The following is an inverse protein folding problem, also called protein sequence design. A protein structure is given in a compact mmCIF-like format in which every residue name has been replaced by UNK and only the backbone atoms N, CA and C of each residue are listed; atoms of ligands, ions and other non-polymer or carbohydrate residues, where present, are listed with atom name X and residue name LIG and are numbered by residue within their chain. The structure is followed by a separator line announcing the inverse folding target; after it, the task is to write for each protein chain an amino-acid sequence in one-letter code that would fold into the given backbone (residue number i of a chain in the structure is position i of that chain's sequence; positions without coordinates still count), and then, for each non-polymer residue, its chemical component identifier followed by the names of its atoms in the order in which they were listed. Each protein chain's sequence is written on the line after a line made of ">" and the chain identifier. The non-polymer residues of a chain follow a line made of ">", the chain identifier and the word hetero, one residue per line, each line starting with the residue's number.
data_IF_187751886928
#
_entry.id   IF_187751886928
#
_cell.length_a   1.000
_cell.length_b   1.000
_cell.length_c   1.000
_cell.angle_alpha   90.00
_cell.angle_beta   90.00
_cell.angle_gamma   90.00
#
_symmetry.space_group_name_H-M   'P 1'
#
loop_
_entity.id
_entity.type
_entity.pdbx_description
1 polymer ?
#
# COMPACT_ATOMS: atom_id res chain seq x y z
N UNK A 1 30.48 -6.73 13.97
CA UNK A 1 29.82 -6.31 13.11
C UNK A 1 28.60 -6.54 12.37
N UNK A 2 27.37 -6.48 12.36
CA UNK A 2 26.55 -6.61 11.38
C UNK A 2 26.89 -6.91 10.05
N UNK A 3 26.66 -8.09 9.39
CA UNK A 3 26.72 -8.05 7.91
C UNK A 3 25.49 -7.28 7.15
N UNK A 4 24.87 -6.91 7.70
CA UNK A 4 23.32 -5.68 7.08
C UNK A 4 23.71 -4.42 7.40
N UNK A 5 24.81 -4.09 6.21
CA UNK A 5 25.48 -2.53 6.30
C UNK A 5 23.40 -1.39 6.71
N UNK A 6 22.47 -2.16 5.77
CA UNK A 6 21.42 -1.13 5.46
C UNK A 6 20.95 -1.24 7.26
N UNK A 7 21.37 -1.80 7.73
CA UNK A 7 20.31 -1.89 9.73
C UNK A 7 21.90 -0.90 10.25
N UNK A 8 22.63 -1.28 10.08
CA UNK A 8 23.82 -0.52 10.71
C UNK A 8 23.99 0.91 10.19
N UNK A 9 23.44 1.59 9.42
CA UNK A 9 23.14 3.04 8.85
C UNK A 9 22.21 3.63 9.72
N UNK A 10 21.49 2.76 10.11
CA UNK A 10 19.96 3.26 11.45
C UNK A 10 19.05 4.48 10.22
N UNK A 11 18.85 5.67 10.37
CA UNK A 11 17.95 6.15 9.77
C UNK A 11 18.38 7.38 8.78
N UNK A 12 19.87 6.61 8.18
CA UNK A 12 20.38 7.37 6.88
C UNK A 12 19.19 6.42 5.76
N UNK A 13 19.20 4.88 6.09
CA UNK A 13 18.53 4.06 4.78
C UNK A 13 17.11 3.57 5.00
N UNK A 14 16.80 4.61 6.36
CA UNK A 14 15.23 4.35 6.48
C UNK A 14 14.43 3.80 5.32
N UNK A 15 13.96 4.39 4.55
CA UNK A 15 13.90 4.81 3.20
C UNK A 15 13.93 3.09 2.56
N UNK A 16 15.24 2.99 2.59
CA UNK A 16 15.58 1.20 2.03
C UNK A 16 14.94 0.64 2.77
N UNK A 17 15.06 0.62 4.32
CA UNK A 17 14.96 -0.61 4.94
C UNK A 17 12.92 -0.78 5.08
N UNK A 18 12.19 0.29 5.10
CA UNK A 18 11.20 0.41 5.09
C UNK A 18 10.55 -0.78 3.64
N UNK A 19 11.44 -0.37 2.77
CA UNK A 19 11.21 -0.78 1.15
C UNK A 19 11.46 -2.17 1.47
N UNK A 20 12.58 -2.76 1.86
CA UNK A 20 13.12 -4.46 1.93
C UNK A 20 12.14 -4.92 3.42
N UNK A 21 12.06 -4.44 4.47
CA UNK A 21 10.63 -5.15 5.16
C UNK A 21 9.30 -5.38 4.56
N UNK A 22 8.61 -4.03 3.69
CA UNK A 22 7.66 -4.31 2.58
C UNK A 22 7.21 -5.48 2.01
N UNK A 23 8.69 -5.67 0.66
CA UNK A 23 9.28 -6.71 -0.19
C UNK A 23 8.89 -8.07 0.40
N UNK A 24 9.86 -8.19 1.84
CA UNK A 24 9.58 -9.37 2.94
C UNK A 24 8.13 -10.08 3.49
N UNK A 25 7.34 -8.88 3.76
CA UNK A 25 6.19 -9.04 4.48
C UNK A 25 5.15 -9.54 2.62
N UNK A 26 5.42 -8.79 1.71
CA UNK A 26 4.42 -9.05 0.33
C UNK A 26 4.79 -10.48 0.25
N UNK A 27 5.84 -11.32 0.21
CA UNK A 27 6.71 -12.43 0.28
C UNK A 27 6.19 -13.37 0.56
N UNK A 28 6.29 -13.26 2.51
CA UNK A 28 5.34 -13.95 3.13
C UNK A 28 3.97 -13.96 3.07
N UNK A 29 3.40 -12.73 2.83
CA UNK A 29 2.10 -12.96 2.07
C UNK A 29 1.28 -14.07 1.08
N UNK A 30 2.02 -13.70 0.31
CA UNK A 30 1.86 -14.56 -1.04
C UNK A 30 1.52 -16.02 -1.35
N UNK A 31 2.85 -16.44 0.32
CA UNK A 31 2.18 -17.80 0.67
C UNK A 31 0.86 -18.17 0.88
N UNK A 32 -0.04 -17.35 1.66
CA UNK A 32 -0.68 -17.14 2.37
C UNK A 32 -2.04 -17.53 1.32
N UNK A 33 -1.78 -15.96 0.35
CA UNK A 33 -2.76 -16.61 -0.65
C UNK A 33 -2.60 -17.32 -1.13
N UNK A 34 -1.54 -18.11 -1.99
CA UNK A 34 -1.38 -19.44 -2.79
C UNK A 34 -2.08 -20.57 -2.24
N UNK A 35 -2.23 -20.78 -0.89
CA UNK A 35 -3.01 -21.37 0.08
C UNK A 35 -4.91 -21.30 -0.04
N UNK A 36 -5.03 -20.40 0.07
CA UNK A 36 -6.03 -20.06 -0.59
C UNK A 36 -6.84 -20.03 -1.74
N UNK A 37 -6.40 -20.47 -2.81
CA UNK A 37 -6.32 -20.96 -4.33
C UNK A 37 -6.60 -19.15 -4.42
N UNK A 38 -5.85 -18.47 -4.51
CA UNK A 38 -5.91 -17.28 -5.22
C UNK A 38 -4.55 -16.77 -6.18
N UNK A 39 -5.16 -16.36 -7.35
CA UNK A 39 -4.24 -16.09 -8.08
C UNK A 39 -3.64 -14.37 -8.23
N UNK A 40 -3.67 -13.65 -7.16
CA UNK A 40 -3.48 -12.33 -7.06
C UNK A 40 -1.98 -12.38 -6.41
N UNK A 41 -1.22 -11.09 -6.89
CA UNK A 41 -0.29 -10.67 -6.32
C UNK A 41 -0.33 -9.83 -4.90
N UNK A 42 0.05 -10.15 -3.76
CA UNK A 42 -0.01 -9.26 -2.59
C UNK A 42 0.32 -7.84 -2.66
N UNK A 43 1.14 -6.84 -4.06
CA UNK A 43 1.02 -5.53 -4.57
C UNK A 43 -0.15 -5.18 -5.02
N UNK A 44 -1.09 -6.06 -5.32
CA UNK A 44 -2.28 -5.82 -6.18
C UNK A 44 -3.47 -5.82 -5.52
N UNK A 45 -3.60 -6.38 -3.44
CA UNK A 45 -4.40 -6.10 -2.86
C UNK A 45 -4.75 -4.78 -2.73
N UNK A 46 -4.09 -3.80 -2.81
CA UNK A 46 -4.83 -2.78 -2.14
C UNK A 46 -6.00 -2.14 -2.99
N UNK A 47 -5.35 -2.07 -4.88
CA UNK A 47 -6.13 -1.50 -5.71
C UNK A 47 -7.62 -2.44 -5.48
N UNK A 48 -8.24 -3.85 -5.40
CA UNK A 48 -9.06 -4.32 -5.19
C UNK A 48 -9.60 -3.93 -4.02
N UNK A 49 -9.18 -3.83 -2.88
CA UNK A 49 -9.68 -3.60 -1.46
C UNK A 49 -10.06 -1.97 -1.11
N UNK A 50 -9.18 -0.83 -2.11
CA UNK A 50 -10.35 0.28 -2.77
C UNK A 50 -11.13 0.26 -3.11
N UNK A 51 -11.27 -0.04 -4.63
CA UNK A 51 -12.45 -0.69 -5.39
C UNK A 51 -13.49 -1.63 -4.81
N UNK A 52 -13.51 -2.13 -4.08
CA UNK A 52 -14.32 -3.41 -3.22
C UNK A 52 -15.18 -2.15 -2.24
N UNK A 53 -13.97 -1.01 -1.09
CA UNK A 53 -14.50 -0.44 -0.37
C UNK A 53 -15.43 0.94 -0.69
N UNK A 54 -14.52 1.37 -1.47
CA UNK A 54 -14.99 2.90 -2.17
C UNK A 54 -15.53 3.07 -3.57
N UNK A 55 -15.96 1.63 -3.92
CA UNK A 55 -16.58 1.44 -5.57
C UNK A 55 -15.32 2.34 -6.56
N UNK A 56 -16.31 2.67 -7.70
CA UNK A 56 -15.29 2.65 -8.84
C UNK A 56 -14.47 3.84 -8.59
N UNK A 57 -13.55 3.95 -8.87
CA UNK A 57 -12.16 4.96 -8.80
C UNK A 57 -11.51 5.47 -10.49
N UNK A 58 -11.06 6.32 -10.91
CA UNK A 58 -9.73 6.51 -11.95
C UNK A 58 -8.67 6.37 -11.44
N UNK A 59 -7.92 6.19 -12.34
CA UNK A 59 -5.98 6.39 -11.68
C UNK A 59 -5.83 7.02 -11.10
N UNK A 60 -6.03 8.53 -11.02
CA UNK A 60 -6.11 9.69 -10.44
C UNK A 60 -6.32 9.64 -8.96
N UNK A 61 -7.73 9.07 -8.68
CA UNK A 61 -8.28 8.76 -7.31
C UNK A 61 -7.31 7.72 -7.03
N UNK A 62 -7.05 6.62 -7.12
CA UNK A 62 -6.40 5.38 -6.80
C UNK A 62 -4.95 5.74 -6.57
N UNK A 63 -3.96 6.68 -7.28
CA UNK A 63 -3.00 7.27 -6.54
C UNK A 63 -3.15 8.24 -5.87
N UNK A 64 -4.07 9.17 -5.44
CA UNK A 64 -4.17 9.29 -4.00
C UNK A 64 -4.93 8.61 -3.01
N UNK A 65 -5.58 7.50 -2.98
CA UNK A 65 -6.19 7.15 -2.29
C UNK A 65 -5.31 6.37 -1.97
N UNK A 66 -3.86 5.19 -2.73
CA UNK A 66 -3.38 4.37 -2.01
C UNK A 66 -1.70 4.80 -1.53
N UNK A 67 -1.70 6.63 -2.11
CA UNK A 67 -0.65 6.62 -1.47
C UNK A 67 0.77 6.35 -2.65
N UNK A 68 0.16 5.75 -3.59
CA UNK A 68 1.75 5.04 -4.52
C UNK A 68 1.58 5.61 -6.22
N UNK A 69 2.80 5.64 -6.05
CA UNK A 69 2.71 5.89 -7.88
C UNK A 69 2.00 6.06 -8.84
N UNK A 70 1.63 7.11 -9.67
CA UNK A 70 0.89 6.63 -10.83
C UNK A 70 1.52 5.55 -11.70
N UNK A 71 2.92 5.14 -12.21
CA UNK A 71 3.37 4.06 -12.89
C UNK A 71 3.04 2.72 -12.27
N UNK A 72 3.25 2.44 -11.08
CA UNK A 72 2.48 2.14 -10.14
C UNK A 72 1.21 0.91 -10.17
N UNK A 73 0.25 2.51 -9.87
CA UNK A 73 -1.04 1.85 -10.42
C UNK A 73 -1.68 1.52 -11.44
N UNK A 74 -0.77 2.14 -12.53
CA UNK A 74 -1.14 1.39 -14.09
C UNK A 74 -0.90 0.34 -14.48
N UNK A 75 0.44 0.12 -13.70
CA UNK A 75 0.66 -1.25 -13.88
C UNK A 75 -0.17 -2.42 -13.60
N UNK A 76 -0.23 -2.04 -11.94
CA UNK A 76 -1.42 -2.95 -11.27
C UNK A 76 -2.79 -2.96 -11.82
N UNK A 77 -3.27 -1.82 -12.36
CA UNK A 77 -4.98 -1.85 -12.67
C UNK A 77 -4.36 -2.98 -14.38
N UNK A 78 -3.25 -3.07 -14.90
CA UNK A 78 -3.01 -3.44 -16.07
C UNK A 78 -3.15 -4.79 -15.96
N UNK A 79 -2.05 -5.63 -15.03
CA UNK A 79 -2.31 -6.93 -14.65
C UNK A 79 -3.58 -7.52 -13.61
N UNK A 80 -4.23 -6.64 -12.98
CA UNK A 80 -5.65 -6.95 -12.85
C UNK A 80 -6.79 -7.13 -13.63
N UNK A 81 -6.70 -6.00 -14.71
CA UNK A 81 -7.33 -6.40 -16.14
C UNK A 81 -7.09 -7.46 -16.27
N UNK A 82 -5.91 -7.96 -17.06
CA UNK A 82 -5.12 -9.12 -17.91
C UNK A 82 -6.05 -10.39 -16.92
N UNK A 83 -5.94 -10.25 -15.57
CA UNK A 83 -6.49 -11.52 -14.99
C UNK A 83 -8.06 -11.12 -14.63
N UNK A 84 -8.70 -10.43 -15.63
CA UNK A 84 -10.03 -10.71 -15.47
C UNK A 84 -10.87 -10.02 -14.64
N UNK A 85 -10.20 -9.73 -13.20
CA UNK A 85 -10.77 -8.87 -11.91
C UNK A 85 -10.97 -7.33 -12.13
N UNK A 86 -10.68 -6.71 -12.75
CA UNK A 86 -11.16 -5.56 -13.02
C UNK A 86 -11.28 -5.15 -14.37
N UNK A 87 -12.28 -4.10 -14.77
CA UNK A 87 -11.95 -3.54 -15.68
C UNK A 87 -12.01 -2.21 -16.09
N UNK A 88 -12.16 -1.65 -17.11
CA UNK A 88 -12.10 0.32 -17.54
C UNK A 88 -13.57 0.49 -18.22
N UNK A 89 -13.62 1.32 -17.56
CA UNK A 89 -15.28 2.36 -18.31
C UNK A 89 -14.88 3.07 -18.43
N UNK A 90 -16.30 4.01 -18.77
CA UNK A 90 -16.02 5.37 -19.30
C UNK A 90 -16.97 6.00 -17.81
N UNK A 91 -16.82 6.15 -17.99
CA UNK A 91 -17.55 7.00 -16.43
C UNK A 91 -19.10 7.27 -16.90
N UNK A 92 -19.73 7.17 -15.96
CA UNK A 92 -21.54 7.69 -16.20
C UNK A 92 -21.65 8.96 -15.76
N UNK A 93 -20.97 9.53 -14.64
CA UNK A 93 -20.77 11.16 -14.99
C UNK A 93 -19.96 12.39 -15.71
N UNK A 94 -19.50 11.97 -16.36
CA UNK A 94 -18.41 12.30 -17.52
C UNK A 94 -17.69 11.35 -17.87
N UNK A 95 -18.37 11.00 -19.43
CA UNK A 95 -17.85 10.48 -20.34
C UNK A 95 -16.01 10.19 -20.83
N UNK A 96 -15.69 11.77 -20.56
CA UNK A 96 -14.14 11.87 -21.01
C UNK A 96 -13.73 11.39 -19.97
N UNK A 97 -14.09 10.80 -18.61
CA UNK A 97 -12.92 10.46 -17.29
C UNK A 97 -13.36 8.73 -17.77
N UNK A 98 -12.10 8.00 -17.84
CA UNK A 98 -12.17 6.55 -17.32
C UNK A 98 -12.27 6.02 -15.72
N UNK A 99 -12.80 4.96 -15.27
CA UNK A 99 -12.79 4.89 -14.02
C UNK A 99 -12.78 3.09 -14.08
N UNK A 100 -11.88 2.45 -13.23
CA UNK A 100 -11.44 0.84 -12.99
C UNK A 100 -12.72 0.56 -12.08
N UNK A 101 -13.22 -0.74 -12.73
CA UNK A 101 -14.41 -1.22 -11.56
C UNK A 101 -14.20 -2.32 -11.98
N UNK A 102 -14.51 -3.08 -10.33
CA UNK A 102 -14.49 -4.68 -10.58
C UNK A 102 -15.26 -5.45 -11.15
N UNK A 103 -14.71 -6.24 -11.97
CA UNK A 103 -15.88 -7.17 -12.67
C UNK A 103 -16.88 -8.07 -11.71
N UNK A 104 -17.37 -8.98 -11.84
CA UNK A 104 -18.34 -9.62 -11.04
C UNK A 104 -17.15 -10.69 -10.28
N UNK A 105 -16.30 -10.80 -10.96
CA UNK A 105 -15.41 -11.78 -10.58
C UNK A 105 -14.70 -11.20 -9.37
N UNK A 106 -13.94 -10.54 -9.85
CA UNK A 106 -13.34 -9.16 -9.09
C UNK A 106 -13.79 -8.43 -7.77
N UNK A 107 -15.06 -8.73 -7.97
CA UNK A 107 -16.11 -8.45 -6.50
C UNK A 107 -16.33 -9.64 -5.32
N UNK A 108 -16.44 -10.72 -6.62
CA UNK A 108 -16.58 -12.14 -5.47
C UNK A 108 -15.29 -12.06 -5.19
N UNK A 109 -14.33 -12.01 -5.64
CA UNK A 109 -13.13 -12.59 -5.34
C UNK A 109 -12.56 -11.47 -3.39
N UNK A 110 -13.43 -10.40 -3.91
CA UNK A 110 -12.79 -9.00 -3.24
C UNK A 110 -13.43 -9.64 -1.68
N UNK A 111 -15.04 -9.99 -1.74
CA UNK A 111 -16.15 -10.68 -0.64
C UNK A 111 -15.35 -12.03 -0.17
N UNK A 112 -14.51 -12.54 -0.37
CA UNK A 112 -13.90 -14.04 -0.35
C UNK A 112 -13.02 -13.53 0.92
N UNK A 113 -12.12 -12.32 -0.09
CA UNK A 113 -10.32 -12.34 0.83
C UNK A 113 -10.75 -11.74 1.84
N UNK A 114 -11.80 -10.90 2.08
CA UNK A 114 -12.61 -10.06 3.00
C UNK A 114 -12.86 -10.85 3.89
N UNK A 115 -13.43 -11.37 4.19
CA UNK A 115 -13.88 -12.33 4.60
C UNK A 115 -13.23 -13.63 5.46
N UNK A 116 -12.08 -14.24 4.78
CA UNK A 116 -10.94 -15.62 4.86
C UNK A 116 -9.66 -14.97 4.86
N UNK A 117 -9.03 -14.59 4.63
CA UNK A 117 -7.97 -13.92 3.83
C UNK A 117 -7.51 -12.67 4.73
N UNK A 118 -7.98 -11.81 4.32
CA UNK A 118 -7.61 -10.41 5.36
C UNK A 118 -7.48 -10.62 6.83
N UNK A 119 -8.54 -11.12 7.52
CA UNK A 119 -8.43 -11.57 9.09
C UNK A 119 -7.16 -12.25 9.50
N UNK A 120 -6.80 -13.08 8.44
CA UNK A 120 -5.47 -14.82 8.82
C UNK A 120 -4.37 -13.47 8.43
N UNK A 121 -4.28 -12.64 7.93
CA UNK A 121 -2.64 -12.22 7.49
C UNK A 121 -2.83 -10.88 8.61
N UNK A 122 -4.13 -10.02 8.93
CA UNK A 122 -4.02 -9.23 9.62
C UNK A 122 -3.66 -9.94 11.18
N UNK A 123 -3.85 -10.98 11.58
CA UNK A 123 -3.55 -11.78 12.67
C UNK A 123 -2.32 -11.92 12.94
N UNK A 124 -1.73 -12.36 11.89
CA UNK A 124 -0.22 -12.64 11.83
C UNK A 124 0.73 -11.54 11.85
N UNK A 125 0.62 -10.20 11.10
CA UNK A 125 1.04 -9.34 10.67
C UNK A 125 0.78 -8.93 12.43
N UNK A 126 -0.17 -8.40 13.49
CA UNK A 126 -0.27 -8.02 14.04
C UNK A 126 -0.08 -8.86 15.82
N UNK A 127 0.31 -10.65 15.24
CA UNK A 127 1.45 -11.05 16.15
C UNK A 127 2.46 -10.85 15.78
N UNK A 128 3.30 -10.44 15.00
CA UNK A 128 4.75 -10.04 14.52
C UNK A 128 5.29 -8.72 15.23
N UNK A 129 3.69 -8.02 15.41
CA UNK A 129 3.79 -6.71 15.83
C UNK A 129 3.64 -6.45 17.45
N UNK A 130 3.33 -7.48 18.29
CA UNK A 130 2.85 -7.38 19.53
C UNK A 130 3.77 -6.97 20.84
N UNK A 131 4.81 -7.32 20.86
CA UNK A 131 5.72 -7.22 21.31
C UNK A 131 6.76 -5.67 21.01
N UNK A 132 6.00 -4.78 20.12
CA UNK A 132 7.03 -3.79 19.77
C UNK A 132 7.01 -2.34 20.87
N UNK A 133 7.85 -1.89 21.02
CA UNK A 133 7.96 -0.57 21.87
C UNK A 133 7.05 0.49 21.17
N UNK A 134 5.50 0.93 21.83
CA UNK A 134 5.05 2.13 21.36
C UNK A 134 4.24 1.51 20.04
N UNK A 135 3.16 2.46 19.30
CA UNK A 135 2.48 2.11 18.71
C UNK A 135 3.01 2.21 17.28
N UNK A 136 3.22 1.22 16.39
CA UNK A 136 4.09 1.39 15.13
C UNK A 136 3.69 2.17 14.16
N UNK A 137 1.87 1.70 13.95
CA UNK A 137 1.31 2.57 12.82
C UNK A 137 1.40 4.59 13.34
N UNK A 138 1.23 4.30 14.73
CA UNK A 138 0.72 6.12 14.64
C UNK A 138 2.63 6.59 14.42
N UNK A 139 3.44 6.08 14.69
CA UNK A 139 4.89 6.81 14.38
C UNK A 139 5.32 6.76 12.78
N UNK A 140 4.45 5.79 12.16
CA UNK A 140 4.42 5.86 10.54
C UNK A 140 3.51 6.56 10.02
N UNK A 141 2.38 7.00 10.98
CA UNK A 141 1.43 7.79 10.25
C UNK A 141 2.18 9.62 10.85
N UNK A 142 2.35 9.74 11.95
CA UNK A 142 3.19 11.07 12.47
C UNK A 142 4.43 10.94 11.53
N UNK A 143 5.11 10.03 10.91
CA UNK A 143 5.95 10.17 9.91
C UNK A 143 5.58 10.78 8.44
N UNK A 144 4.80 10.20 8.14
CA UNK A 144 4.03 10.59 6.61
C UNK A 144 3.25 11.92 6.46
N UNK A 145 2.45 12.15 7.64
CA UNK A 145 2.01 13.49 7.92
C UNK A 145 2.95 14.76 7.96
N UNK A 146 4.53 14.01 8.78
CA UNK A 146 5.36 15.38 8.69
C UNK A 146 6.39 15.39 7.62
N UNK A 147 6.18 14.50 6.29
CA UNK A 147 6.75 14.32 4.86
C UNK A 147 6.13 15.04 4.38
N UNK A 148 4.74 15.21 3.96
CA UNK A 148 3.78 16.07 3.69
C UNK A 148 3.55 17.26 4.06
N UNK A 149 3.78 17.74 5.15
CA UNK A 149 3.05 19.27 5.69
C UNK A 149 4.60 19.73 5.19
N UNK A 150 5.72 18.94 5.28
CA UNK A 150 7.50 19.69 4.81
C UNK A 150 8.09 18.39 4.67
N UNK A 151 8.84 18.77 3.14
CA UNK A 151 9.32 18.44 2.41
C UNK A 151 11.12 17.80 2.41
N UNK A 152 11.76 17.05 2.85
CA UNK A 152 12.83 16.17 3.43
C UNK A 152 13.89 16.93 3.87
N UNK A 153 14.20 18.16 2.63
CA UNK A 153 15.44 19.29 2.14
C UNK A 153 15.51 20.20 3.14
N UNK A 154 13.40 20.91 3.61
CA UNK A 154 13.59 21.77 4.91
C UNK A 154 13.81 21.50 6.34
N UNK A 155 13.34 19.99 6.59
CA UNK A 155 13.34 19.86 7.88
C UNK A 155 14.60 20.29 8.76
N UNK A 156 15.24 20.93 8.04
CA UNK A 156 16.58 20.92 8.66
C UNK A 156 17.15 22.43 8.61
N UNK A 157 16.67 23.53 7.96
CA UNK A 157 16.21 24.76 7.67
C UNK A 157 15.39 25.53 8.38
N UNK A 158 13.79 24.97 8.86
CA UNK A 158 13.21 25.17 9.64
C UNK A 158 13.21 25.06 11.17
N UNK A 159 14.10 24.05 11.41
CA UNK A 159 14.82 24.13 12.77
C UNK A 159 16.23 24.99 13.26
N UNK A 160 16.67 25.72 12.32
CA UNK A 160 17.43 26.68 12.36
C UNK A 160 16.91 28.10 12.82
N UNK A 161 15.93 27.86 11.89
CA UNK A 161 15.28 29.20 12.40
C UNK A 161 14.38 29.69 13.80
N UNK A 162 13.77 28.27 13.75
CA UNK A 162 13.23 28.49 15.21
C UNK A 162 14.33 27.98 16.01
N UNK A 163 15.08 27.91 16.55
CA UNK A 163 16.55 27.95 17.66
C UNK A 163 16.69 29.69 17.57
N UNK A 164 16.91 30.08 16.33
CA UNK A 164 17.30 31.62 16.11
C UNK A 164 16.29 32.54 16.80
N UNK A 165 14.87 32.28 17.49
CA UNK A 165 13.96 33.43 17.25
C UNK A 165 14.00 33.39 19.12
#
# INVERSE_FOLDING_TARGET
>A
MSDDIIRDLGLLCLGTRLKRLGERLQGETLGMIDEADLTIQPNQCPVIVALHRLGPLSIGELVGTLGISQPAVTRTVGLLTEQELVEIRRSTEDQRRREVHLTAEGANFARRADTHLWPVIEAAVTELCTDLKGPLLRQLAEIEDRLDALPLRDHLTAKKEAKAR
#
